data_IF_873088473352
#
_entry.id   IF_873088473352
#
_cell.length_a   1.000
_cell.length_b   1.000
_cell.length_c   1.000
_cell.angle_alpha   90.00
_cell.angle_beta   90.00
_cell.angle_gamma   90.00
#
_symmetry.space_group_name_H-M   'P 1'
#
loop_
_entity.id
_entity.type
_entity.pdbx_description
1 polymer ?
#
# COMPACT_ATOMS: atom_id res chain seq x y z
N UNK A 1 -5.03 19.69 -46.96
CA UNK A 1 -4.71 18.52 -46.66
C UNK A 1 -3.73 18.40 -45.51
N UNK A 2 -2.57 19.34 -46.36
CA UNK A 2 -1.06 19.43 -45.21
C UNK A 2 -1.45 19.80 -43.76
N UNK A 3 -1.93 20.57 -43.56
CA UNK A 3 -2.73 21.23 -42.10
C UNK A 3 -3.11 20.27 -41.46
N UNK A 4 -3.89 19.26 -41.48
CA UNK A 4 -4.60 18.37 -40.79
C UNK A 4 -3.49 17.49 -40.50
N UNK A 5 -2.79 16.91 -41.33
CA UNK A 5 -1.78 15.59 -40.90
C UNK A 5 -0.85 16.33 -39.83
N UNK A 6 -0.25 17.84 -39.78
CA UNK A 6 0.28 18.28 -38.67
C UNK A 6 -0.01 18.44 -37.29
N UNK A 7 -1.38 19.02 -37.60
CA UNK A 7 -2.08 18.72 -36.27
C UNK A 7 -2.16 17.07 -35.42
N UNK A 8 -2.34 16.27 -36.51
CA UNK A 8 -2.65 14.84 -35.84
C UNK A 8 -0.98 13.95 -35.62
N UNK A 9 -0.09 15.05 -35.98
CA UNK A 9 1.00 14.51 -35.74
C UNK A 9 1.74 15.18 -33.86
N UNK A 10 1.19 16.34 -33.79
CA UNK A 10 1.57 17.12 -32.89
C UNK A 10 0.88 16.65 -31.59
N UNK A 11 -0.64 16.27 -31.49
CA UNK A 11 -1.36 15.14 -30.53
C UNK A 11 -0.79 14.11 -30.18
N UNK A 12 0.06 13.19 -31.12
CA UNK A 12 0.49 12.09 -30.81
C UNK A 12 1.79 12.21 -30.02
N UNK A 13 2.48 13.08 -29.90
CA UNK A 13 3.63 13.18 -29.73
C UNK A 13 3.31 13.84 -28.20
N UNK A 14 2.49 14.56 -27.71
CA UNK A 14 2.06 15.19 -26.61
C UNK A 14 1.88 13.79 -25.31
N UNK A 15 0.94 13.14 -26.07
CA UNK A 15 0.52 12.04 -25.34
C UNK A 15 2.00 10.78 -24.83
N UNK A 16 2.53 11.15 -25.97
CA UNK A 16 4.01 10.26 -25.24
C UNK A 16 4.91 10.64 -24.20
N UNK A 17 5.05 12.40 -23.99
CA UNK A 17 5.90 12.69 -23.15
C UNK A 17 5.08 12.60 -21.58
N UNK A 18 4.02 12.63 -21.74
CA UNK A 18 3.35 12.58 -20.65
C UNK A 18 3.56 10.98 -19.71
N UNK A 19 3.67 10.29 -20.22
CA UNK A 19 4.62 8.43 -19.22
C UNK A 19 5.42 8.69 -18.52
N UNK A 20 6.40 10.09 -18.56
CA UNK A 20 7.54 9.40 -18.00
C UNK A 20 7.74 10.31 -16.78
N UNK A 21 7.18 9.39 -15.38
CA UNK A 21 7.54 9.87 -14.33
C UNK A 21 8.70 10.08 -13.85
N UNK A 22 8.99 11.16 -13.34
CA UNK A 22 10.09 12.09 -12.84
C UNK A 22 11.09 11.23 -11.90
N UNK A 23 12.68 10.72 -11.90
CA UNK A 23 13.10 9.65 -11.27
C UNK A 23 12.61 9.80 -9.43
N UNK A 24 12.41 11.48 -9.35
CA UNK A 24 12.03 12.07 -8.00
C UNK A 24 10.50 11.65 -7.74
N UNK A 25 9.72 11.95 -8.42
CA UNK A 25 8.67 11.38 -8.34
C UNK A 25 8.34 9.95 -8.37
N UNK A 26 9.25 9.45 -8.53
CA UNK A 26 9.10 7.60 -8.19
C UNK A 26 9.56 7.38 -7.23
N UNK A 27 10.56 7.89 -7.04
CA UNK A 27 11.53 7.83 -5.47
C UNK A 27 10.31 8.24 -4.52
N UNK A 28 10.13 9.34 -4.55
CA UNK A 28 8.45 9.67 -3.29
C UNK A 28 7.59 8.89 -3.18
N UNK A 29 6.82 8.31 -4.25
CA UNK A 29 5.56 7.16 -4.49
C UNK A 29 6.58 6.16 -3.65
N UNK A 30 7.23 5.27 -4.10
CA UNK A 30 8.33 4.12 -3.40
C UNK A 30 8.08 4.63 -1.96
N UNK A 31 8.82 5.44 -1.38
CA UNK A 31 9.01 5.85 -0.28
C UNK A 31 7.55 5.46 0.64
N UNK A 32 7.06 6.50 0.13
CA UNK A 32 5.34 6.40 0.57
C UNK A 32 4.46 5.06 0.79
N UNK A 33 4.65 4.06 -0.68
CA UNK A 33 4.66 2.88 -0.76
C UNK A 33 5.21 2.10 0.86
N UNK A 34 6.50 2.06 0.85
CA UNK A 34 7.42 1.37 2.08
C UNK A 34 6.45 2.18 3.42
N UNK A 35 6.20 3.07 3.57
CA UNK A 35 5.74 3.80 4.79
C UNK A 35 4.47 3.46 5.11
N UNK A 36 3.69 3.37 3.90
CA UNK A 36 2.23 2.38 4.14
C UNK A 36 2.04 0.84 4.66
N UNK A 37 3.17 0.61 3.85
CA UNK A 37 3.42 -1.63 4.30
C UNK A 37 3.67 -1.50 5.44
N UNK A 38 4.95 -0.30 6.50
CA UNK A 38 5.36 -0.64 7.53
C UNK A 38 4.20 -0.50 8.74
N UNK A 39 3.25 0.56 7.77
CA UNK A 39 2.25 1.04 8.80
C UNK A 39 1.20 -0.04 8.96
N UNK A 40 0.76 -0.67 8.30
CA UNK A 40 0.33 -1.87 7.84
C UNK A 40 0.64 -3.10 8.82
N UNK A 41 1.98 -3.64 8.68
CA UNK A 41 2.49 -4.31 9.70
C UNK A 41 2.32 -3.80 10.86
N UNK A 42 2.44 -2.75 11.44
CA UNK A 42 2.81 -2.45 12.94
C UNK A 42 0.85 -2.42 13.21
N UNK A 43 0.22 -1.75 12.15
CA UNK A 43 -1.01 -1.89 12.80
C UNK A 43 -1.81 -3.61 12.86
N UNK A 44 -1.21 -4.31 11.58
CA UNK A 44 -1.41 -6.10 12.44
C UNK A 44 -1.03 -6.29 13.82
N UNK A 45 0.15 -5.89 13.98
CA UNK A 45 1.37 -6.67 14.90
C UNK A 45 0.08 -5.68 16.29
N UNK A 46 -0.21 -4.60 16.28
CA UNK A 46 -1.00 -4.13 17.37
C UNK A 46 -1.96 -4.91 17.96
N UNK A 47 -2.99 -5.48 17.23
CA UNK A 47 -4.22 -6.43 17.37
C UNK A 47 -3.75 -7.71 18.02
N UNK A 48 -2.26 -8.17 17.87
CA UNK A 48 -1.87 -9.23 18.78
C UNK A 48 -0.96 -8.97 19.95
N UNK A 49 -0.12 -8.06 20.02
CA UNK A 49 0.55 -7.68 21.18
C UNK A 49 1.13 -5.94 20.74
N UNK A 50 0.40 -5.18 21.92
CA UNK A 50 1.05 -3.53 21.58
C UNK A 50 2.32 -3.30 21.74
N UNK A 51 3.20 -4.25 22.82
CA UNK A 51 4.45 -3.84 23.51
C UNK A 51 5.73 -4.26 21.86
N UNK A 52 4.83 -5.39 21.31
CA UNK A 52 5.85 -5.89 20.03
C UNK A 52 5.54 -4.63 18.84
N UNK A 53 4.55 -4.36 18.74
CA UNK A 53 3.94 -3.40 17.63
C UNK A 53 4.93 -2.32 17.78
N UNK A 54 4.89 -1.31 19.09
CA UNK A 54 5.79 -0.61 19.39
C UNK A 54 7.24 -0.33 19.27
N UNK A 55 7.62 -1.56 19.51
CA UNK A 55 8.79 -2.07 19.20
C UNK A 55 8.98 -2.06 17.66
N UNK A 56 8.12 -2.78 16.93
CA UNK A 56 8.52 -2.85 15.42
C UNK A 56 8.35 -1.01 15.04
N UNK A 57 7.32 -0.18 14.66
CA UNK A 57 7.40 1.41 15.03
C UNK A 57 8.62 1.43 14.69
N UNK A 58 9.53 1.52 16.54
CA UNK A 58 10.85 1.62 16.80
C UNK A 58 11.60 1.33 15.73
N UNK A 59 11.35 0.09 15.16
CA UNK A 59 12.62 -0.20 14.39
C UNK A 59 12.07 0.34 13.13
N UNK A 60 11.29 0.70 12.28
CA UNK A 60 10.92 1.56 11.26
C UNK A 60 11.35 3.05 11.43
N UNK A 61 11.13 3.43 12.66
CA UNK A 61 11.29 4.89 12.59
C UNK A 61 12.29 4.83 13.73
N UNK A 62 13.61 4.87 13.44
CA UNK A 62 14.82 4.75 13.98
C UNK A 62 14.61 6.52 14.69
N UNK A 63 15.02 6.93 15.48
CA UNK A 63 15.20 8.18 16.35
C UNK A 63 16.52 8.55 15.39
N UNK A 64 16.44 10.13 15.47
CA UNK A 64 17.35 11.03 14.24
C UNK A 64 18.59 11.04 15.24
N UNK A 65 19.18 10.63 16.34
CA UNK A 65 20.11 10.77 17.64
C UNK A 65 20.56 9.50 17.71
N UNK A 66 21.78 9.15 17.09
CA UNK A 66 22.08 7.39 17.41
C UNK A 66 22.57 6.68 18.60
N UNK A 67 21.56 5.64 18.59
CA UNK A 67 21.88 5.32 19.83
C UNK A 67 23.06 4.80 20.28
N UNK A 68 23.55 4.55 21.43
CA UNK A 68 25.10 4.33 21.87
C UNK A 68 24.59 2.47 21.39
N UNK A 69 26.19 2.03 21.14
CA UNK A 69 26.30 0.61 20.49
C UNK A 69 25.40 -0.53 21.67
N UNK A 70 25.59 -0.19 22.98
CA UNK A 70 24.81 -1.23 23.91
C UNK A 70 23.47 -1.11 24.16
N UNK A 71 22.95 -0.04 24.05
CA UNK A 71 21.38 0.37 23.58
C UNK A 71 21.32 0.06 22.83
N UNK A 72 21.70 0.06 21.66
CA UNK A 72 21.08 -0.67 20.46
C UNK A 72 21.27 -2.26 20.11
N UNK A 73 22.50 -2.75 21.28
CA UNK A 73 22.11 -4.32 21.01
C UNK A 73 21.16 -5.03 22.04
N UNK A 74 20.74 -4.32 23.27
CA UNK A 74 19.46 -4.34 24.09
C UNK A 74 18.73 -4.16 23.15
N UNK A 75 17.86 -3.14 22.40
CA UNK A 75 17.19 -3.06 21.62
C UNK A 75 16.53 -4.39 20.95
N UNK A 76 17.84 -4.69 19.73
CA UNK A 76 17.95 -6.19 19.05
C UNK A 76 17.88 -7.17 19.47
N UNK A 77 17.96 -7.74 20.98
CA UNK A 77 17.70 -8.67 21.69
C UNK A 77 16.38 -8.92 21.76
N UNK A 78 15.72 -7.78 22.81
CA UNK A 78 14.09 -7.53 22.87
C UNK A 78 13.44 -8.04 21.92
N UNK A 79 13.60 -7.26 20.68
CA UNK A 79 12.88 -7.33 19.05
C UNK A 79 13.05 -8.70 19.13
N UNK A 80 13.77 -9.37 18.69
CA UNK A 80 13.98 -10.52 17.99
C UNK A 80 13.54 -11.78 19.21
N UNK A 81 13.39 -11.76 20.60
CA UNK A 81 12.76 -11.82 21.47
C UNK A 81 11.36 -12.15 21.42
N UNK A 82 10.58 -10.95 21.30
CA UNK A 82 9.29 -10.42 20.93
C UNK A 82 8.44 -11.09 19.84
N UNK A 83 9.22 -10.84 19.00
CA UNK A 83 8.75 -10.65 17.55
C UNK A 83 8.69 -12.52 17.22
N UNK A 84 9.98 -13.02 17.76
CA UNK A 84 10.26 -14.79 17.94
C UNK A 84 9.02 -15.56 18.67
N UNK A 85 8.36 -14.93 19.20
CA UNK A 85 7.48 -16.01 20.83
C UNK A 85 6.55 -16.42 19.38
N UNK A 86 6.30 -17.17 19.68
CA UNK A 86 5.71 -18.41 19.44
C UNK A 86 3.87 -18.04 19.24
N UNK A 87 3.55 -17.46 20.23
CA UNK A 87 1.89 -17.03 20.44
C UNK A 87 1.83 -15.32 19.08
N UNK A 88 2.91 -14.44 19.76
CA UNK A 88 2.80 -13.70 18.61
C UNK A 88 2.92 -13.60 17.37
N UNK A 89 4.04 -14.91 16.55
CA UNK A 89 3.80 -15.01 15.26
C UNK A 89 2.57 -16.18 14.80
N UNK A 90 2.13 -16.62 15.78
CA UNK A 90 1.17 -17.43 15.40
C UNK A 90 -0.40 -16.17 15.29
N UNK A 91 -0.14 -15.21 16.32
CA UNK A 91 -1.06 -14.44 15.91
C UNK A 91 -1.34 -13.05 14.78
N UNK A 92 -0.01 -13.20 14.33
CA UNK A 92 0.71 -11.96 13.35
C UNK A 92 0.13 -12.71 11.95
N UNK A 93 0.43 -13.58 11.96
CA UNK A 93 0.11 -14.77 10.58
C UNK A 93 -1.77 -14.98 10.52
N UNK A 94 -2.14 -14.93 11.63
CA UNK A 94 -3.80 -14.73 11.31
C UNK A 94 -4.49 -13.65 11.41
N UNK A 95 -3.32 -12.52 11.74
CA UNK A 95 -4.31 -11.35 11.51
C UNK A 95 -3.62 -11.08 10.24
N UNK A 96 -2.90 -11.03 9.12
CA UNK A 96 -1.96 -11.01 7.82
C UNK A 96 -3.11 -11.84 7.37
N UNK A 97 -3.27 -13.42 7.39
CA UNK A 97 -4.57 -13.76 6.85
C UNK A 97 -6.10 -13.07 6.65
N UNK A 98 -6.58 -12.61 7.88
CA UNK A 98 -7.65 -11.64 7.79
C UNK A 98 -7.75 -10.70 6.59
N UNK A 99 -6.64 -9.97 6.85
CA UNK A 99 -6.13 -8.84 6.00
C UNK A 99 -6.54 -8.88 4.82
N UNK A 100 -5.85 -10.20 3.46
CA UNK A 100 -6.26 -10.71 2.80
C UNK A 100 -7.37 -11.01 2.63
N UNK A 101 -7.61 -11.64 3.38
CA UNK A 101 -9.47 -11.93 3.22
C UNK A 101 -10.38 -11.27 3.45
N UNK A 102 -9.88 -10.21 3.96
CA UNK A 102 -11.10 -8.73 3.90
C UNK A 102 -10.58 -8.02 2.22
N UNK A 103 -10.05 -7.58 1.97
CA UNK A 103 -9.05 -7.21 0.98
C UNK A 103 -9.89 -7.82 -0.41
N UNK A 104 -9.69 -9.70 -0.59
CA UNK A 104 -10.19 -10.09 -1.37
C UNK A 104 -11.96 -10.15 -1.45
N UNK A 105 -12.31 -9.98 -0.12
CA UNK A 105 -14.14 -9.63 -0.30
C UNK A 105 -14.13 -8.00 -0.55
N UNK A 106 -13.51 -7.30 -0.13
CA UNK A 106 -13.31 -5.66 -1.02
C UNK A 106 -13.28 -5.58 -2.30
N UNK A 107 -12.75 -6.53 -2.57
CA UNK A 107 -12.50 -6.82 -4.35
C UNK A 107 -13.45 -7.41 -4.67
N UNK A 108 -14.24 -7.99 -4.33
CA UNK A 108 -15.40 -9.02 -4.82
C UNK A 108 -16.46 -8.12 -4.79
N UNK A 109 -16.95 -7.23 -3.72
CA UNK A 109 -18.13 -6.19 -3.89
C UNK A 109 -17.77 -5.14 -4.43
N UNK A 110 -16.77 -4.69 -4.42
CA UNK A 110 -16.57 -3.60 -5.74
C UNK A 110 -16.62 -4.16 -7.00
N UNK A 111 -16.13 -5.27 -7.34
CA UNK A 111 -16.31 -5.68 -8.62
C UNK A 111 -18.32 -6.08 -9.07
N UNK A 112 -18.73 -6.90 -7.69
CA UNK A 112 -20.13 -6.63 -8.14
C UNK A 112 -20.89 -5.66 -8.11
N UNK A 113 -20.53 -4.40 -7.41
CA UNK A 113 -21.23 -3.20 -7.22
C UNK A 113 -21.02 -2.32 -8.35
N UNK A 114 -19.36 -2.61 -9.49
CA UNK A 114 -19.42 -2.16 -10.53
C UNK A 114 -20.23 -2.66 -11.47
N UNK A 115 -20.39 -4.14 -11.62
CA UNK A 115 -21.24 -4.96 -12.53
C UNK A 115 -22.84 -4.76 -12.50
N UNK A 116 -23.24 -4.45 -11.15
CA UNK A 116 -24.51 -3.47 -11.29
C UNK A 116 -24.63 -2.75 -11.21
N UNK A 117 -24.65 -1.53 -11.27
CA UNK A 117 -23.98 0.30 -11.88
C UNK A 117 -24.31 -0.47 -13.58
N UNK A 118 -23.18 -0.99 -13.69
CA UNK A 118 -23.09 -1.29 -15.72
C UNK A 118 -24.17 -1.33 -16.16
N UNK A 119 -24.85 -2.73 -15.56
CA UNK A 119 -26.24 -3.19 -15.82
C UNK A 119 -27.16 -2.80 -15.38
N UNK A 120 -27.51 -1.76 -14.60
CA UNK A 120 -28.44 -1.07 -13.54
C UNK A 120 -28.45 0.25 -14.33
N UNK A 121 -27.35 0.87 -14.72
CA UNK A 121 -27.66 2.15 -15.96
C UNK A 121 -28.17 1.74 -16.95
N UNK A 122 -27.50 0.43 -17.86
CA UNK A 122 -28.37 0.08 -19.12
C UNK A 122 -29.78 -0.32 -18.88
N UNK A 123 -30.49 -0.58 -17.75
CA UNK A 123 -31.97 -0.86 -17.54
C UNK A 123 -32.95 0.38 -17.47
N UNK A 124 -32.14 1.36 -17.26
CA UNK A 124 -32.66 2.89 -17.19
C UNK A 124 -32.02 4.06 -18.44
N UNK A 125 -31.18 3.72 -18.97
CA UNK A 125 -31.26 4.46 -20.11
C UNK A 125 -32.52 3.76 -21.39
N UNK A 126 -33.60 4.12 -21.29
CA UNK A 126 -33.90 4.03 -22.40
C UNK A 126 -34.39 5.16 -23.67
N UNK A 127 -33.16 5.90 -23.23
CA UNK A 127 -32.84 7.38 -24.16
C UNK A 127 -31.80 7.63 -24.86
N UNK A 128 -30.85 6.27 -24.68
CA UNK A 128 -29.76 6.23 -25.44
C UNK A 128 -30.11 5.46 -26.75
N UNK A 129 -30.89 6.45 -27.76
CA UNK A 129 -30.79 6.00 -29.60
C UNK A 129 -30.23 7.06 -30.09
#
# INVERSE_FOLDING_TARGET
MKIIQLMSVVTVAGILAGCALTPEQKAERAAKRLKAEQALQVSLAKQCDVATAELMQAKFNPPLEPLSAKQQAEFDKQYVEKVNASVFQACYKLAWQNYQAQQELDRLQRYYDDDFRFFGFRRFCHLCW
#
